data_IF_796282330590
#
_entry.id   IF_796282330590
#
_cell.length_a   1.000
_cell.length_b   1.000
_cell.length_c   1.000
_cell.angle_alpha   90.00
_cell.angle_beta   90.00
_cell.angle_gamma   90.00
#
_symmetry.space_group_name_H-M   'P 1'
#
loop_
_entity.id
_entity.type
_entity.pdbx_description
1 polymer ?
#
# COMPACT_ATOMS: atom_id res chain seq x y z
N UNK A 1 -30.71 13.18 18.56
CA UNK A 1 -30.25 13.14 16.92
C UNK A 1 -28.41 13.24 16.88
N UNK A 2 -28.07 13.98 17.71
CA UNK A 2 -25.98 13.72 18.02
C UNK A 2 -25.78 12.46 18.30
N UNK A 3 -26.29 11.64 19.12
CA UNK A 3 -25.42 10.38 19.45
C UNK A 3 -25.42 9.77 18.15
N UNK A 4 -26.78 9.56 17.10
CA UNK A 4 -26.55 8.71 16.23
C UNK A 4 -25.56 9.44 15.26
N UNK A 5 -25.36 10.49 14.65
CA UNK A 5 -24.44 11.10 13.75
C UNK A 5 -23.00 10.84 14.48
N UNK A 6 -22.64 10.77 15.74
CA UNK A 6 -21.73 10.56 16.53
C UNK A 6 -21.08 8.85 15.94
N UNK A 7 -22.02 8.27 16.05
CA UNK A 7 -21.86 6.33 15.70
C UNK A 7 -21.53 6.67 14.19
N UNK A 8 -22.15 7.19 13.59
CA UNK A 8 -21.95 6.98 12.32
C UNK A 8 -20.82 7.57 11.68
N UNK A 9 -20.42 8.24 12.44
CA UNK A 9 -18.82 9.53 11.87
C UNK A 9 -17.72 8.72 12.41
N UNK A 10 -18.00 7.84 13.27
CA UNK A 10 -16.81 7.25 14.10
C UNK A 10 -16.58 5.54 12.99
N UNK A 11 -18.00 4.77 12.33
CA UNK A 11 -17.47 4.13 11.53
C UNK A 11 -17.31 4.49 10.38
N UNK A 12 -17.53 5.54 9.84
CA UNK A 12 -17.19 6.38 8.27
C UNK A 12 -15.82 6.41 8.64
N UNK A 13 -15.10 6.70 9.35
CA UNK A 13 -13.42 7.26 10.03
C UNK A 13 -13.20 5.72 9.75
N UNK A 14 -13.39 4.36 10.27
CA UNK A 14 -12.58 3.47 10.18
C UNK A 14 -12.80 2.43 8.95
N UNK A 15 -14.06 2.71 8.27
CA UNK A 15 -14.11 2.20 7.01
C UNK A 15 -13.19 2.85 5.83
N UNK A 16 -12.95 4.34 6.10
CA UNK A 16 -12.30 5.28 5.77
C UNK A 16 -10.86 4.57 5.66
N UNK A 17 -10.07 4.43 7.10
CA UNK A 17 -8.88 4.03 7.89
C UNK A 17 -8.25 2.41 7.11
N UNK A 18 -9.54 1.35 6.72
CA UNK A 18 -9.49 0.61 6.59
C UNK A 18 -9.06 0.52 5.20
N UNK A 19 -10.38 1.39 4.28
CA UNK A 19 -10.22 1.62 2.84
C UNK A 19 -8.56 1.69 2.22
N UNK A 20 -8.51 2.75 2.82
CA UNK A 20 -6.84 3.76 2.66
C UNK A 20 -5.68 2.27 3.35
N UNK A 21 -5.69 1.85 4.07
CA UNK A 21 -5.03 0.73 4.70
C UNK A 21 -4.88 -0.72 3.56
N UNK A 22 -6.21 -1.38 2.74
CA UNK A 22 -6.01 -1.97 2.05
C UNK A 22 -6.08 -1.62 0.31
N UNK A 23 -6.14 -0.19 0.27
CA UNK A 23 -5.88 0.09 -1.43
C UNK A 23 -4.41 0.68 -1.48
N UNK A 24 -3.83 1.12 0.06
CA UNK A 24 -2.30 1.52 0.25
C UNK A 24 -1.31 -0.06 -0.14
N UNK A 25 -2.09 -1.20 0.60
CA UNK A 25 -1.16 -2.27 0.35
C UNK A 25 -1.50 -3.16 -1.44
N UNK A 26 -2.84 -3.24 -1.87
CA UNK A 26 -3.35 -3.31 -3.17
C UNK A 26 -2.30 -2.94 -4.23
N UNK A 27 -2.55 -1.21 -4.49
CA UNK A 27 -1.82 -0.73 -5.09
C UNK A 27 -0.19 -0.65 -4.90
N UNK A 28 0.60 -0.69 -3.61
CA UNK A 28 2.49 -0.72 -3.72
C UNK A 28 2.39 -1.94 -4.43
N UNK A 29 1.46 -3.73 -3.55
CA UNK A 29 1.80 -4.75 -4.64
C UNK A 29 1.71 -4.98 -6.31
N UNK A 30 0.65 -4.22 -6.99
CA UNK A 30 0.83 -4.15 -7.74
C UNK A 30 1.44 -3.37 -8.64
N UNK A 31 1.91 -2.35 -7.97
CA UNK A 31 3.17 -1.12 -8.64
C UNK A 31 4.05 -2.53 -8.92
N UNK A 32 4.45 -2.45 -7.42
CA UNK A 32 5.59 -3.70 -7.35
C UNK A 32 6.03 -5.14 -8.63
N UNK A 33 4.91 -5.56 -8.74
CA UNK A 33 4.69 -6.73 -9.60
C UNK A 33 4.33 -6.26 -11.43
N UNK A 34 4.08 -5.14 -11.35
CA UNK A 34 4.08 -4.51 -12.69
C UNK A 34 5.61 -4.28 -13.01
N UNK A 35 6.34 -3.04 -11.91
CA UNK A 35 8.02 -2.80 -12.13
C UNK A 35 8.36 -3.98 -12.27
N UNK A 36 8.78 -4.71 -11.45
CA UNK A 36 9.43 -5.75 -11.91
C UNK A 36 9.63 -6.74 -13.36
N UNK A 37 8.27 -7.00 -13.97
CA UNK A 37 7.97 -6.88 -15.29
C UNK A 37 8.19 -6.46 -16.47
N UNK A 38 8.16 -4.99 -15.82
CA UNK A 38 8.10 -4.03 -17.26
C UNK A 38 9.17 -3.65 -17.79
N UNK A 39 9.26 -3.24 -19.10
CA UNK A 39 10.57 -2.26 -19.90
C UNK A 39 10.76 -0.69 -19.10
N UNK A 40 12.08 -0.24 -19.59
CA UNK A 40 12.55 0.89 -18.38
C UNK A 40 11.36 1.97 -18.44
N UNK A 41 10.77 2.43 -19.58
CA UNK A 41 9.70 3.09 -19.51
C UNK A 41 8.64 3.35 -18.73
N UNK A 42 8.21 2.01 -18.97
CA UNK A 42 6.46 1.29 -17.70
C UNK A 42 7.37 1.50 -16.39
N UNK A 43 8.23 1.19 -16.12
CA UNK A 43 8.99 1.30 -14.77
C UNK A 43 9.07 2.70 -14.56
N UNK A 44 9.80 3.41 -15.22
CA UNK A 44 9.41 5.10 -14.96
C UNK A 44 8.24 5.50 -14.43
N UNK A 45 7.14 5.38 -15.58
CA UNK A 45 5.69 5.51 -15.44
C UNK A 45 5.61 4.85 -14.07
N UNK A 46 5.74 3.94 -14.13
CA UNK A 46 4.98 3.25 -12.34
C UNK A 46 5.80 4.18 -11.29
N UNK A 47 6.84 4.06 -11.04
CA UNK A 47 7.73 4.61 -9.90
C UNK A 47 6.84 6.18 -10.07
N UNK A 48 6.91 6.83 -10.93
CA UNK A 48 6.24 8.71 -10.88
C UNK A 48 5.10 8.59 -10.78
N UNK A 49 3.95 7.57 -11.19
CA UNK A 49 2.81 7.65 -10.95
C UNK A 49 2.56 7.29 -9.45
N UNK A 50 3.69 6.30 -8.61
CA UNK A 50 2.98 6.29 -7.56
C UNK A 50 3.91 7.02 -6.42
N UNK A 51 4.58 8.13 -6.49
CA UNK A 51 4.73 8.94 -6.51
C UNK A 51 3.83 10.24 -6.24
N UNK A 52 3.94 10.29 -7.23
CA UNK A 52 2.61 11.28 -7.78
C UNK A 52 1.30 11.10 -6.87
N UNK A 53 0.80 9.74 -6.92
CA UNK A 53 -0.36 8.99 -6.10
C UNK A 53 -0.08 9.88 -4.58
N UNK A 54 1.26 9.42 -4.58
CA UNK A 54 1.67 9.62 -2.78
C UNK A 54 1.56 11.36 -2.34
N UNK A 55 1.98 12.32 -3.52
CA UNK A 55 1.96 13.61 -3.33
C UNK A 55 0.41 13.85 -3.41
N UNK A 56 -0.49 13.10 -4.33
CA UNK A 56 -1.88 13.56 -4.14
C UNK A 56 -2.10 13.84 -2.87
N UNK A 57 -2.16 12.13 -2.44
CA UNK A 57 -2.90 11.57 -0.81
C UNK A 57 -2.20 12.65 0.41
N UNK A 58 -0.90 13.50 0.02
CA UNK A 58 -0.78 14.48 1.02
C UNK A 58 -1.79 15.59 1.32
N UNK A 59 -1.33 16.02 0.02
CA UNK A 59 -2.42 17.14 -0.24
C UNK A 59 -4.11 17.18 0.25
N UNK A 60 -4.57 16.02 -0.32
CA UNK A 60 -5.64 15.65 -0.53
C UNK A 60 -6.44 14.91 0.49
N UNK A 61 -5.80 13.77 1.20
CA UNK A 61 -6.11 13.36 2.29
C UNK A 61 -5.52 13.73 3.70
N UNK A 62 -6.75 13.20 4.70
CA UNK A 62 -6.26 13.78 6.50
C UNK A 62 -4.98 12.73 6.74
N UNK A 63 -4.79 13.35 7.60
CA UNK A 63 -3.14 12.57 8.30
C UNK A 63 -3.63 11.35 8.53
N UNK A 64 -4.27 11.02 8.88
CA UNK A 64 -5.11 10.00 9.47
C UNK A 64 -5.05 8.99 8.11
N UNK A 65 -5.87 9.40 7.23
CA UNK A 65 -6.07 8.29 5.91
C UNK A 65 -4.30 8.02 5.15
N UNK A 66 -3.63 9.26 5.22
CA UNK A 66 -2.63 8.85 4.72
C UNK A 66 -1.75 7.98 5.63
N UNK A 67 -1.79 8.54 6.55
CA UNK A 67 -1.17 7.22 7.74
C UNK A 67 -1.35 5.49 7.10
N UNK A 68 -2.58 5.52 7.28
CA UNK A 68 -3.06 4.43 7.03
C UNK A 68 -2.62 3.80 5.96
N UNK A 69 -3.05 4.22 4.55
CA UNK A 69 -2.26 3.99 3.66
C UNK A 69 -0.65 3.53 3.23
N UNK A 70 -0.04 4.65 3.93
CA UNK A 70 1.57 4.23 4.30
C UNK A 70 1.53 3.34 4.89
N UNK A 71 0.87 2.44 5.76
CA UNK A 71 1.18 1.49 6.63
C UNK A 71 0.81 0.06 5.27
N UNK A 72 -0.19 0.21 4.71
CA UNK A 72 -0.50 -0.93 4.04
C UNK A 72 0.67 -0.82 2.76
N UNK A 73 0.30 0.13 1.79
CA UNK A 73 1.95 0.11 1.15
C UNK A 73 2.86 -0.17 1.58
N UNK A 74 3.73 0.22 2.74
CA UNK A 74 4.67 -0.20 3.44
C UNK A 74 4.84 -1.93 3.65
N UNK A 75 3.83 -2.51 4.30
CA UNK A 75 3.59 -3.95 4.36
C UNK A 75 3.62 -4.34 2.94
N UNK A 76 3.45 -4.18 1.93
CA UNK A 76 3.35 -4.62 0.78
C UNK A 76 4.64 -4.58 0.33
N UNK A 77 5.37 -3.65 0.01
CA UNK A 77 6.96 -3.58 -0.30
C UNK A 77 7.86 -4.31 0.72
N UNK A 78 7.45 -4.39 2.14
CA UNK A 78 8.01 -5.13 2.73
C UNK A 78 8.02 -6.71 2.35
N UNK A 79 6.92 -6.85 2.33
CA UNK A 79 6.57 -8.20 1.75
C UNK A 79 7.11 -8.78 0.43
N UNK A 80 6.84 -7.76 -0.64
CA UNK A 80 7.73 -8.13 -2.01
C UNK A 80 8.97 -7.64 -2.02
N UNK A 81 9.88 -7.60 -0.96
CA UNK A 81 11.33 -7.23 -0.98
C UNK A 81 11.83 -8.61 -0.14
N UNK A 82 10.89 -8.97 1.05
CA UNK A 82 11.34 -10.40 2.06
C UNK A 82 11.81 -11.82 1.58
N UNK A 83 12.90 -12.10 1.18
CA UNK A 83 13.50 -13.25 0.59
C UNK A 83 12.64 -14.70 1.06
N UNK A 84 11.94 -14.87 0.52
CA UNK A 84 11.56 -16.53 0.61
C UNK A 84 12.36 -17.38 1.44
N UNK A 85 12.13 -17.31 2.11
CA UNK A 85 12.97 -18.62 3.24
C UNK A 85 13.07 -19.99 2.61
N UNK A 86 12.07 -20.42 1.40
CA UNK A 86 12.47 -21.69 0.80
C UNK A 86 13.45 -22.29 0.00
N UNK A 87 14.43 -21.21 -0.09
CA UNK A 87 15.64 -21.87 -0.97
C UNK A 87 16.72 -22.20 -0.17
N UNK A 88 16.46 -22.18 0.97
CA UNK A 88 17.63 -22.45 1.92
C UNK A 88 17.87 -23.81 2.52
N UNK A 89 16.67 -24.84 2.25
CA UNK A 89 16.82 -26.22 2.51
C UNK A 89 17.55 -27.02 1.61
N UNK A 90 17.36 -26.91 -0.24
CA UNK A 90 18.05 -27.81 -0.89
C UNK A 90 19.11 -27.57 -1.23
N UNK A 91 20.06 -26.44 -0.61
CA UNK A 91 21.68 -26.60 -0.74
C UNK A 91 22.53 -27.66 0.22
N UNK A 92 22.10 -28.03 0.92
CA UNK A 92 22.49 -28.80 1.93
C UNK A 92 22.48 -30.60 2.22
N UNK A 93 22.00 -31.15 1.04
CA UNK A 93 22.38 -32.22 0.41
C UNK A 93 22.90 -32.64 -0.59
N UNK A 94 24.04 -32.70 -1.23
CA UNK A 94 25.24 -33.24 -2.28
C UNK A 94 25.96 -33.13 -1.25
#
# INVERSE_FOLDING_TARGET
MGQFSSFLSVVGFLIRALGFLVLGFALARFTMDAYKKAVWQVQAALALGFFGLLVGLTNYSSAGSMGTFALGAGAAILMAVMPKKEEAEETKKE
#
